data_IF_375995349998
#
_entry.id   IF_375995349998
#
_cell.length_a   1.000
_cell.length_b   1.000
_cell.length_c   1.000
_cell.angle_alpha   90.00
_cell.angle_beta   90.00
_cell.angle_gamma   90.00
#
_symmetry.space_group_name_H-M   'P 1'
#
loop_
_entity.id
_entity.type
_entity.pdbx_description
1 polymer ?
#
# COMPACT_ATOMS: atom_id res chain seq x y z
N UNK A 1 -25.89 -3.42 -4.29
CA UNK A 1 -25.89 -2.26 -3.71
C UNK A 1 -24.40 -1.71 -3.28
N UNK A 2 -24.12 -0.60 -3.48
CA UNK A 2 -22.46 -0.80 -3.33
C UNK A 2 -22.46 0.15 -1.76
N UNK A 3 -23.41 0.58 -1.16
CA UNK A 3 -23.10 1.27 0.12
C UNK A 3 -23.08 0.22 1.27
N UNK A 4 -23.29 -0.69 1.07
CA UNK A 4 -22.70 -1.98 1.92
C UNK A 4 -20.91 -2.29 2.33
N UNK A 5 -20.64 -1.41 1.48
CA UNK A 5 -19.08 -1.90 1.49
C UNK A 5 -18.44 -0.84 1.86
N UNK A 6 -19.05 0.34 2.39
CA UNK A 6 -18.16 1.37 3.00
C UNK A 6 -18.76 2.00 4.47
N UNK A 7 -19.91 1.35 4.70
CA UNK A 7 -20.21 1.40 6.44
C UNK A 7 -19.68 1.00 7.51
N UNK A 8 -18.29 0.28 7.27
CA UNK A 8 -17.85 -0.21 8.79
C UNK A 8 -16.45 -0.04 8.86
N UNK A 9 -16.08 1.37 8.14
CA UNK A 9 -15.08 2.00 8.61
C UNK A 9 -14.75 4.20 9.15
N UNK A 10 -16.22 4.45 9.68
CA UNK A 10 -16.77 5.42 10.31
C UNK A 10 -15.71 4.76 11.66
N UNK A 11 -14.86 5.35 11.91
CA UNK A 11 -14.10 5.47 13.46
C UNK A 11 -13.64 7.48 13.36
N UNK A 12 -14.74 7.45 14.25
CA UNK A 12 -14.30 8.95 14.37
C UNK A 12 -12.90 9.73 14.86
N UNK A 13 -12.66 10.58 14.36
CA UNK A 13 -11.14 11.26 14.38
C UNK A 13 -11.63 12.46 14.83
N UNK A 14 -11.96 12.98 16.06
CA UNK A 14 -12.13 14.67 16.11
C UNK A 14 -10.58 15.02 16.21
N UNK A 15 -10.26 15.93 15.73
CA UNK A 15 -9.45 17.66 16.01
C UNK A 15 -9.88 18.21 17.03
N UNK A 16 -8.98 18.29 17.83
CA UNK A 16 -8.91 19.60 18.56
C UNK A 16 -7.76 20.81 17.93
N UNK A 17 -7.95 22.02 17.46
CA UNK A 17 -7.67 22.81 17.46
C UNK A 17 -6.64 23.54 18.30
N UNK A 18 -5.77 24.25 17.48
CA UNK A 18 -5.28 25.44 17.84
C UNK A 18 -3.96 25.69 19.14
N UNK A 19 -3.01 26.41 19.36
CA UNK A 19 -2.22 27.65 19.39
C UNK A 19 -0.78 27.42 19.20
N UNK A 20 -0.31 28.31 18.42
CA UNK A 20 0.47 29.62 18.38
C UNK A 20 1.95 29.06 19.10
N UNK A 21 2.96 29.73 18.56
CA UNK A 21 4.07 30.39 19.17
C UNK A 21 4.99 29.76 19.95
N UNK A 22 6.29 30.22 19.78
CA UNK A 22 7.31 30.89 19.40
C UNK A 22 8.99 30.67 19.53
N UNK A 23 9.67 30.95 18.63
CA UNK A 23 11.08 31.08 18.22
C UNK A 23 11.60 30.93 19.31
N UNK A 24 13.18 30.59 19.49
CA UNK A 24 14.23 31.28 19.74
C UNK A 24 15.21 30.12 19.48
N UNK A 25 16.34 30.33 18.49
CA UNK A 25 17.56 30.38 18.39
C UNK A 25 18.65 30.28 19.04
N UNK A 26 19.65 30.00 18.73
CA UNK A 26 21.17 30.44 19.10
C UNK A 26 21.56 28.61 20.02
N UNK A 27 23.00 28.52 19.76
CA UNK A 27 24.41 28.32 19.00
C UNK A 27 25.20 27.62 19.71
N UNK A 28 25.64 27.27 18.65
CA UNK A 28 27.56 26.93 17.87
C UNK A 28 27.84 26.29 19.60
N UNK A 29 29.26 25.56 19.31
CA UNK A 29 30.64 25.52 19.51
C UNK A 29 30.82 24.58 19.25
N UNK A 30 31.69 23.86 18.66
CA UNK A 30 33.27 23.69 19.12
C UNK A 30 33.91 23.24 19.74
N UNK A 31 34.89 21.99 18.86
CA UNK A 31 36.37 21.99 19.41
C UNK A 31 36.78 20.97 19.95
N UNK A 32 37.04 19.66 20.45
CA UNK A 32 38.79 19.61 20.62
C UNK A 32 39.00 18.20 20.29
N UNK A 33 40.06 17.94 19.59
CA UNK A 33 41.04 16.49 19.76
C UNK A 33 41.58 16.35 21.13
N UNK A 34 41.87 15.12 21.21
CA UNK A 34 43.67 14.87 21.35
C UNK A 34 43.66 13.26 21.62
N UNK A 35 44.36 13.00 20.69
CA UNK A 35 45.75 11.89 21.27
C UNK A 35 45.78 10.94 21.85
N UNK A 36 46.15 9.56 22.06
CA UNK A 36 47.30 9.15 22.57
C UNK A 36 47.06 7.80 23.05
N UNK A 37 47.61 6.69 22.45
CA UNK A 37 48.95 5.44 23.03
C UNK A 37 48.13 4.10 23.25
N UNK A 38 48.45 3.25 22.35
CA UNK A 38 48.78 2.18 22.48
C UNK A 38 49.60 1.81 23.82
N UNK A 39 49.28 0.41 24.42
CA UNK A 39 50.46 -0.69 24.27
C UNK A 39 49.80 -2.22 23.90
N UNK A 40 51.10 -2.80 23.20
CA UNK A 40 50.92 -3.70 22.52
C UNK A 40 51.52 -4.61 23.75
N UNK A 41 50.65 -5.94 24.71
CA UNK A 41 51.14 -6.92 24.34
C UNK A 41 50.81 -8.29 24.25
N UNK A 42 51.52 -9.23 23.68
CA UNK A 42 51.35 -10.31 23.09
C UNK A 42 50.64 -12.01 23.81
N UNK A 43 50.39 -12.28 22.70
CA UNK A 43 49.86 -14.15 22.66
C UNK A 43 49.58 -14.68 24.42
N UNK A 44 48.38 -15.42 23.59
CA UNK A 44 48.10 -16.67 24.35
C UNK A 44 47.37 -17.68 23.58
N UNK A 45 47.80 -18.39 22.81
CA UNK A 45 47.02 -19.55 22.26
C UNK A 45 46.08 -20.23 22.97
N UNK A 46 44.75 -19.97 22.77
CA UNK A 46 43.88 -20.94 23.75
C UNK A 46 43.04 -21.13 22.45
N UNK A 47 43.04 -22.54 21.99
CA UNK A 47 42.11 -23.28 20.73
C UNK A 47 40.64 -23.34 21.67
N UNK A 48 39.52 -22.57 21.25
CA UNK A 48 38.72 -22.47 21.39
C UNK A 48 37.62 -23.36 20.52
N UNK A 49 37.34 -24.64 20.96
CA UNK A 49 36.17 -25.21 19.54
C UNK A 49 34.97 -23.98 19.58
N UNK A 50 35.00 -23.80 18.41
CA UNK A 50 33.88 -22.78 18.25
C UNK A 50 32.93 -23.97 17.27
N UNK A 51 32.31 -24.82 18.08
CA UNK A 51 31.04 -25.63 18.03
C UNK A 51 30.06 -24.45 17.38
N UNK A 52 29.35 -24.58 16.39
CA UNK A 52 28.05 -23.71 15.94
C UNK A 52 27.12 -24.12 17.27
N UNK A 53 26.89 -23.55 18.75
CA UNK A 53 25.88 -23.30 19.37
C UNK A 53 24.48 -22.86 18.29
N UNK A 54 24.24 -23.67 17.39
CA UNK A 54 22.46 -23.33 16.60
C UNK A 54 21.57 -22.78 18.06
N UNK A 55 21.76 -21.22 18.38
CA UNK A 55 21.10 -21.18 19.26
C UNK A 55 19.49 -20.89 18.55
N UNK A 56 18.75 -21.87 18.98
CA UNK A 56 17.34 -21.90 18.49
C UNK A 56 16.29 -21.28 19.81
N UNK A 57 17.08 -20.06 18.94
CA UNK A 57 16.11 -18.40 19.65
C UNK A 57 14.84 -18.42 19.49
N UNK A 58 13.93 -18.98 20.94
CA UNK A 58 12.60 -18.90 20.58
C UNK A 58 12.22 -17.70 20.49
N UNK A 59 11.20 -17.52 19.36
CA UNK A 59 10.68 -15.92 19.28
C UNK A 59 10.61 -15.32 20.46
N UNK A 60 10.18 -13.79 20.52
CA UNK A 60 10.55 -13.65 21.57
C UNK A 60 8.67 -13.10 21.83
N UNK A 61 8.03 -12.53 23.02
CA UNK A 61 7.07 -12.49 22.96
C UNK A 61 6.26 -11.56 22.06
N UNK A 62 6.99 -10.26 22.11
CA UNK A 62 7.02 -8.98 20.74
C UNK A 62 7.35 -9.73 19.28
N UNK A 63 7.80 -10.55 19.12
CA UNK A 63 7.73 -11.46 18.09
C UNK A 63 6.73 -12.14 17.40
N UNK A 64 6.37 -12.74 18.73
CA UNK A 64 4.54 -12.97 18.84
C UNK A 64 3.52 -12.12 17.69
N UNK A 65 3.66 -11.19 19.01
CA UNK A 65 2.86 -10.49 18.69
C UNK A 65 2.26 -9.66 17.15
N UNK A 66 3.73 -9.16 17.09
CA UNK A 66 4.01 -8.31 15.72
C UNK A 66 3.54 -9.65 14.87
N UNK A 67 3.83 -10.52 14.61
CA UNK A 67 3.78 -11.35 13.37
C UNK A 67 2.18 -11.65 13.82
N UNK A 68 1.79 -11.60 14.69
CA UNK A 68 0.19 -12.25 14.51
C UNK A 68 -0.61 -10.41 14.39
N UNK A 69 -0.12 -9.18 14.62
CA UNK A 69 -0.97 -8.18 14.28
C UNK A 69 -0.69 -8.36 12.43
N UNK A 70 1.05 -8.27 12.24
CA UNK A 70 0.90 -8.11 10.33
C UNK A 70 0.35 -9.26 9.69
N UNK A 71 -0.01 -10.52 10.21
CA UNK A 71 -0.77 -11.58 9.68
C UNK A 71 -2.25 -10.87 9.38
N UNK A 72 -2.47 -10.09 10.84
CA UNK A 72 -4.43 -10.31 10.27
C UNK A 72 -4.27 -8.85 9.43
N UNK A 73 -2.96 -7.80 9.44
CA UNK A 73 -2.99 -6.77 8.76
C UNK A 73 -3.62 -7.13 7.02
N UNK A 74 -2.50 -8.41 6.71
CA UNK A 74 -2.67 -8.90 5.42
C UNK A 74 -3.87 -9.54 5.00
N UNK A 75 -4.69 -10.02 5.95
CA UNK A 75 -5.83 -11.42 5.78
C UNK A 75 -6.77 -9.73 5.20
N UNK A 76 -6.87 -8.85 6.29
CA UNK A 76 -8.15 -7.17 6.42
C UNK A 76 -7.37 -7.08 4.49
N UNK A 77 -6.35 -6.84 4.19
CA UNK A 77 -5.91 -6.47 2.93
C UNK A 77 -6.27 -6.83 2.03
N UNK A 78 -6.13 -8.37 1.83
CA UNK A 78 -6.53 -9.29 0.98
C UNK A 78 -8.20 -9.59 0.95
N UNK A 79 -8.65 -9.78 2.14
CA UNK A 79 -10.50 -9.79 2.16
C UNK A 79 -10.72 -8.49 1.68
N UNK A 80 -10.30 -7.14 1.52
CA UNK A 80 -10.65 -6.23 0.85
C UNK A 80 -10.36 -5.96 -0.69
N UNK A 81 -9.15 -6.68 -0.90
CA UNK A 81 -9.34 -7.16 -2.51
C UNK A 81 -10.04 -7.57 -3.43
N UNK A 82 -10.24 -8.72 -2.83
CA UNK A 82 -11.24 -9.75 -2.95
C UNK A 82 -12.63 -9.25 -2.96
N UNK A 83 -13.15 -8.51 -2.24
CA UNK A 83 -14.32 -7.92 -2.27
C UNK A 83 -14.44 -6.93 -3.66
N UNK A 84 -13.88 -5.95 -3.79
CA UNK A 84 -13.43 -5.31 -4.99
C UNK A 84 -13.26 -5.87 -6.19
N UNK A 85 -12.57 -6.99 -6.38
CA UNK A 85 -12.51 -8.01 -7.87
C UNK A 85 -13.59 -9.16 -8.07
N UNK A 86 -14.53 -9.20 -6.67
CA UNK A 86 -15.77 -9.67 -7.17
C UNK A 86 -17.23 -8.89 -7.58
N UNK A 87 -16.97 -7.27 -7.19
CA UNK A 87 -17.71 -6.08 -7.33
C UNK A 87 -16.94 -6.30 -8.69
N UNK A 88 -16.00 -6.15 -9.15
CA UNK A 88 -15.40 -5.62 -10.64
C UNK A 88 -16.00 -7.09 -11.40
N UNK A 89 -16.07 -8.06 -11.03
CA UNK A 89 -17.02 -9.42 -12.00
C UNK A 89 -17.81 -9.25 -12.15
N UNK A 90 -18.85 -9.44 -10.63
CA UNK A 90 -20.12 -8.99 -11.00
C UNK A 90 -20.94 -7.83 -12.28
N UNK A 91 -20.05 -6.68 -12.22
CA UNK A 91 -20.37 -5.15 -12.17
C UNK A 91 -20.16 -5.32 -13.61
N UNK A 92 -19.23 -5.67 -14.13
CA UNK A 92 -18.65 -5.65 -15.70
C UNK A 92 -18.87 -6.68 -16.57
N UNK A 93 -19.10 -8.05 -16.25
CA UNK A 93 -19.19 -8.95 -16.88
C UNK A 93 -20.24 -8.84 -17.99
N UNK A 94 -21.03 -7.68 -18.27
CA UNK A 94 -21.88 -7.91 -19.52
C UNK A 94 -21.07 -7.08 -20.42
N UNK A 95 -20.42 -6.23 -20.03
CA UNK A 95 -19.91 -5.42 -20.75
C UNK A 95 -18.05 -5.89 -21.30
N UNK A 96 -17.64 -6.21 -20.40
CA UNK A 96 -16.37 -6.93 -21.26
C UNK A 96 -16.65 -8.53 -21.47
N UNK A 97 -15.64 -8.86 -22.49
CA UNK A 97 -15.39 -10.38 -22.56
C UNK A 97 -14.09 -10.65 -21.52
N UNK A 98 -14.21 -12.45 -21.40
CA UNK A 98 -13.54 -12.67 -20.17
C UNK A 98 -11.93 -12.34 -20.41
N UNK A 99 -11.70 -11.99 -21.58
CA UNK A 99 -9.77 -11.62 -21.17
C UNK A 99 -9.98 -10.26 -20.61
N UNK A 100 -10.80 -9.45 -21.21
CA UNK A 100 -10.28 -8.38 -20.63
C UNK A 100 -10.76 -8.03 -19.33
N UNK A 101 -11.58 -8.32 -18.91
CA UNK A 101 -12.15 -8.54 -17.20
C UNK A 101 -11.40 -9.28 -16.66
N UNK A 102 -10.72 -10.46 -17.17
CA UNK A 102 -9.32 -10.85 -16.44
C UNK A 102 -7.88 -9.60 -16.07
N UNK A 103 -7.84 -9.71 -17.16
CA UNK A 103 -6.74 -8.50 -17.25
C UNK A 103 -7.13 -6.99 -16.65
N UNK A 104 -8.31 -6.48 -16.47
CA UNK A 104 -9.12 -5.88 -15.83
C UNK A 104 -8.74 -5.56 -14.36
N UNK A 105 -9.20 -7.51 -13.83
CA UNK A 105 -8.53 -7.56 -12.06
C UNK A 105 -7.07 -7.53 -12.08
N UNK A 106 -6.47 -7.94 -12.89
CA UNK A 106 -5.04 -7.79 -12.97
C UNK A 106 -4.28 -6.67 -12.63
N UNK A 107 -4.99 -5.51 -13.51
CA UNK A 107 -4.76 -3.92 -13.46
C UNK A 107 -5.29 -3.09 -11.89
N UNK A 108 -6.23 -3.45 -11.36
CA UNK A 108 -6.46 -3.53 -10.16
C UNK A 108 -5.85 -3.80 -9.42
N UNK A 109 -5.64 -5.19 -9.16
CA UNK A 109 -4.85 -6.30 -8.25
C UNK A 109 -3.49 -5.07 -8.00
N UNK A 110 -2.63 -5.10 -9.15
CA UNK A 110 -1.30 -4.17 -8.71
C UNK A 110 -1.89 -2.75 -8.76
N UNK A 111 -2.45 -2.11 -9.15
CA UNK A 111 -2.82 -0.86 -8.43
C UNK A 111 -3.59 -0.45 -7.29
N UNK A 112 -3.91 -1.47 -6.86
CA UNK A 112 -4.34 -2.19 -4.62
C UNK A 112 -2.69 -1.74 -4.23
N UNK A 113 -1.72 -3.20 -4.19
CA UNK A 113 -0.94 -3.61 -4.22
C UNK A 113 0.24 -2.27 -4.22
N UNK A 114 0.16 -1.66 -5.34
CA UNK A 114 1.82 -0.73 -5.84
C UNK A 114 1.30 0.38 -4.75
N UNK A 115 2.07 1.56 -4.87
CA UNK A 115 2.21 2.62 -4.44
C UNK A 115 2.34 3.65 -5.85
N UNK A 116 2.77 2.80 -7.05
CA UNK A 116 2.95 3.55 -8.41
C UNK A 116 1.72 3.17 -9.49
N UNK A 117 1.09 3.62 -10.58
CA UNK A 117 0.54 3.72 -11.23
C UNK A 117 1.06 2.50 -12.30
N UNK A 118 0.60 1.00 -12.42
CA UNK A 118 0.33 0.23 -13.21
C UNK A 118 0.56 0.44 -14.30
N UNK A 119 0.99 -0.09 -15.17
CA UNK A 119 1.80 -0.23 -16.85
C UNK A 119 0.53 -0.99 -17.50
N UNK A 120 -0.62 -0.04 -17.80
CA UNK A 120 -1.55 -0.78 -18.43
C UNK A 120 -2.09 -0.60 -20.02
N UNK A 121 -2.58 -1.85 -21.10
CA UNK A 121 -2.91 -1.47 -21.80
C UNK A 121 -4.57 -1.52 -21.54
N UNK A 122 -4.84 -0.26 -22.74
CA UNK A 122 -5.78 0.31 -22.62
C UNK A 122 -7.25 -1.20 -22.93
N UNK A 123 -8.60 -1.15 -22.29
CA UNK A 123 -9.34 -2.62 -22.54
C UNK A 123 -10.56 -1.92 -23.62
N UNK A 124 -11.01 -2.67 -24.32
CA UNK A 124 -12.29 -2.48 -24.88
C UNK A 124 -13.49 -2.70 -23.99
N UNK A 125 -14.67 -1.60 -23.99
CA UNK A 125 -15.57 -2.01 -23.22
C UNK A 125 -16.83 -1.65 -23.95
N UNK A 126 -17.64 -2.42 -24.16
CA UNK A 126 -19.36 -3.00 -25.18
C UNK A 126 -19.60 -1.01 -24.71
N UNK A 127 -20.54 -0.77 -25.93
CA UNK A 127 -20.67 0.73 -26.05
C UNK A 127 -22.04 1.21 -25.38
N UNK A 128 -22.51 0.68 -24.62
CA UNK A 128 -23.52 0.35 -23.51
C UNK A 128 -23.21 1.04 -22.32
N UNK A 129 -21.93 0.59 -21.76
CA UNK A 129 -21.39 1.14 -20.90
C UNK A 129 -21.00 2.44 -21.15
N UNK A 130 -21.43 3.70 -20.59
CA UNK A 130 -21.07 4.95 -20.39
C UNK A 130 -19.92 5.64 -20.15
N UNK A 131 -19.27 6.61 -20.10
CA UNK A 131 -18.55 7.64 -19.39
C UNK A 131 -18.46 7.18 -18.06
N UNK A 132 -19.97 8.06 -17.58
CA UNK A 132 -20.31 8.15 -16.40
C UNK A 132 -20.26 7.15 -15.38
N UNK A 133 -20.63 5.64 -16.08
CA UNK A 133 -20.78 4.56 -15.67
C UNK A 133 -19.29 4.16 -15.08
N UNK A 134 -17.76 4.29 -15.98
CA UNK A 134 -16.73 4.20 -15.80
C UNK A 134 -16.31 5.10 -14.70
N UNK A 135 -16.92 6.73 -14.61
CA UNK A 135 -16.29 7.16 -14.11
C UNK A 135 -16.95 7.01 -12.11
N UNK A 136 -18.04 6.61 -11.92
CA UNK A 136 -18.48 6.07 -10.79
C UNK A 136 -17.27 4.50 -10.22
N UNK A 137 -17.72 3.96 -11.32
CA UNK A 137 -16.98 2.74 -11.29
C UNK A 137 -15.43 3.25 -10.81
N UNK A 138 -14.88 3.59 -11.07
CA UNK A 138 -13.38 4.28 -10.76
C UNK A 138 -13.17 4.91 -9.45
N UNK A 139 -14.92 5.95 -9.38
CA UNK A 139 -14.37 6.09 -7.94
C UNK A 139 -14.94 5.94 -6.71
N UNK A 140 -15.25 4.39 -6.77
CA UNK A 140 -15.80 3.15 -5.50
C UNK A 140 -14.47 2.52 -5.74
N UNK A 141 -13.76 2.04 -6.52
CA UNK A 141 -12.49 1.31 -6.64
C UNK A 141 -11.25 2.31 -5.62
N UNK A 142 -11.55 3.46 -6.31
CA UNK A 142 -10.69 4.54 -5.56
C UNK A 142 -11.04 4.75 -3.85
N UNK A 143 -12.40 4.84 -3.62
CA UNK A 143 -12.82 4.92 -2.34
C UNK A 143 -12.46 3.76 -1.66
N UNK A 144 -12.86 2.76 -1.89
CA UNK A 144 -12.74 1.06 -1.42
C UNK A 144 -10.95 0.77 -1.01
N UNK A 145 -10.78 1.28 -1.75
CA UNK A 145 -8.82 1.41 -1.74
C UNK A 145 -8.10 2.52 -0.92
N UNK A 146 -8.82 3.74 -0.71
CA UNK A 146 -8.19 4.62 0.24
C UNK A 146 -7.35 5.74 -0.63
N UNK A 147 -7.38 5.41 -2.20
CA UNK A 147 -6.52 5.87 -2.73
C UNK A 147 -6.85 7.33 -3.25
N UNK A 148 -5.47 8.14 -3.29
CA UNK A 148 -6.03 9.55 -3.89
C UNK A 148 -6.99 9.62 -5.27
N UNK A 149 -8.06 10.64 -5.11
CA UNK A 149 -8.81 10.81 -6.56
C UNK A 149 -8.33 11.00 -7.61
N UNK A 150 -7.04 11.80 -7.97
CA UNK A 150 -6.42 12.40 -9.06
C UNK A 150 -5.52 10.98 -9.81
N UNK A 151 -4.62 10.16 -8.52
CA UNK A 151 -3.95 8.66 -8.87
C UNK A 151 -5.56 8.03 -9.43
N UNK A 152 -6.17 7.55 -8.84
CA UNK A 152 -6.92 7.02 -9.01
C UNK A 152 -7.74 7.51 -10.84
N UNK A 153 -8.51 8.49 -10.88
CA UNK A 153 -9.15 9.35 -12.48
C UNK A 153 -7.65 8.95 -13.25
N UNK A 154 -6.62 9.19 -12.97
CA UNK A 154 -5.25 8.30 -14.09
C UNK A 154 -5.43 6.84 -14.58
N UNK A 155 -5.42 6.38 -13.17
CA UNK A 155 -5.56 5.13 -13.42
C UNK A 155 -6.72 4.64 -14.41
N UNK A 156 -7.84 5.08 -13.86
CA UNK A 156 -9.21 4.71 -14.99
C UNK A 156 -8.72 5.41 -16.47
N UNK A 157 -8.61 6.35 -16.65
CA UNK A 157 -7.76 6.87 -17.79
C UNK A 157 -7.62 6.36 -18.55
N UNK A 158 -6.11 5.50 -18.15
CA UNK A 158 -5.34 4.88 -18.88
C UNK A 158 -6.24 3.23 -19.32
N UNK A 159 -6.77 3.08 -18.18
CA UNK A 159 -7.57 1.54 -18.57
C UNK A 159 -8.30 1.49 -19.28
N UNK A 160 -9.45 2.74 -19.20
CA UNK A 160 -10.56 2.73 -20.46
C UNK A 160 -10.55 3.94 -21.46
N UNK A 161 -8.88 4.19 -21.67
CA UNK A 161 -8.66 5.38 -22.94
C UNK A 161 -9.44 5.16 -24.23
N UNK A 162 -9.94 3.54 -24.67
CA UNK A 162 -10.62 3.80 -25.96
C UNK A 162 -12.11 4.71 -25.67
N UNK A 163 -12.64 4.13 -24.27
CA UNK A 163 -14.30 4.71 -24.30
C UNK A 163 -14.22 6.74 -23.56
N UNK A 164 -13.15 6.24 -23.51
CA UNK A 164 -12.57 7.97 -22.52
C UNK A 164 -12.34 8.68 -23.43
N UNK A 165 -11.66 8.79 -24.61
CA UNK A 165 -11.51 9.79 -25.74
C UNK A 165 -12.20 10.21 -26.38
N UNK A 166 -13.62 9.02 -27.06
CA UNK A 166 -14.56 9.42 -27.82
C UNK A 166 -15.65 10.20 -27.34
N UNK A 167 -15.52 10.66 -25.94
CA UNK A 167 -16.04 11.53 -25.05
C UNK A 167 -15.60 13.18 -25.18
N UNK A 168 -14.78 13.29 -25.63
CA UNK A 168 -14.15 14.83 -26.31
C UNK A 168 -15.19 15.49 -27.44
#
# INVERSE_FOLDING_TARGET
DIESIVSESEIENETPSDTTEEVSTLSLSESNEDSTELPKNEATSSIINNTPIEESSQPTEYEIYHATAMAEKERASQKKLDKVLTYIKQTLVLYLNETDLNRLCGYVTEYYLSDSLPKVEPIKVDSQLKTIDIMHFGWNIGKAFGKPRLQTATFIKRVFAHTLSDSE
#
